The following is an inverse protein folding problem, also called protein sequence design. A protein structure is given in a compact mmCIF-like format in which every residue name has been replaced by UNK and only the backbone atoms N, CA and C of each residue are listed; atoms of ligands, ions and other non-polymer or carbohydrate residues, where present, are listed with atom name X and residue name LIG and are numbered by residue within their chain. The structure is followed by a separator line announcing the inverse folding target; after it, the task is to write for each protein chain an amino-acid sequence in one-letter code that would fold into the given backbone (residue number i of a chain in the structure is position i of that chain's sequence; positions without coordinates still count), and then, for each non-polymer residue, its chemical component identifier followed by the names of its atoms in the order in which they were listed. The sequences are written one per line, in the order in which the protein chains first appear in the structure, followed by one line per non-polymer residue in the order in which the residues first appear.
data_IF_390461207080
#
_entry.id   IF_390461207080
#
_cell.length_a   1.000
_cell.length_b   1.000
_cell.length_c   1.000
_cell.angle_alpha   90.00
_cell.angle_beta   90.00
_cell.angle_gamma   90.00
#
_symmetry.space_group_name_H-M   'P 1'
#
loop_
_entity.id
_entity.type
_entity.pdbx_description
1 polymer ?
#
# COMPACT_ATOMS: atom_id res chain seq x y z
N UNK A 1 14.42 -11.60 -0.69
CA UNK A 1 13.21 -12.38 -1.27
C UNK A 1 13.92 -13.84 -1.86
N UNK A 2 14.77 -13.61 -2.66
CA UNK A 2 15.56 -15.12 -3.14
C UNK A 2 14.58 -16.00 -4.00
N UNK A 3 13.86 -14.89 -4.81
CA UNK A 3 13.17 -15.38 -5.77
C UNK A 3 12.89 -14.54 -7.15
N UNK A 4 13.34 -15.45 -7.98
CA UNK A 4 13.46 -15.21 -9.40
C UNK A 4 12.50 -16.29 -10.42
N UNK A 5 11.94 -15.33 -11.40
CA UNK A 5 10.86 -15.84 -12.12
C UNK A 5 12.37 -16.14 -13.78
N UNK A 6 11.79 -17.29 -14.59
CA UNK A 6 12.01 -17.44 -15.63
C UNK A 6 11.34 -18.12 -16.21
N UNK A 7 10.44 -17.09 -17.45
CA UNK A 7 9.68 -17.38 -18.58
C UNK A 7 9.74 -16.49 -19.53
N UNK A 8 8.96 -16.69 -20.71
CA UNK A 8 9.11 -16.30 -21.95
C UNK A 8 8.12 -15.33 -22.54
N UNK A 9 7.49 -14.66 -21.46
CA UNK A 9 6.14 -14.27 -20.91
C UNK A 9 6.56 -13.29 -19.69
N UNK A 10 6.14 -12.01 -19.79
CA UNK A 10 5.96 -10.60 -18.93
C UNK A 10 5.02 -10.26 -19.01
N UNK A 11 4.69 -10.10 -17.26
CA UNK A 11 2.84 -9.32 -17.10
C UNK A 11 3.47 -7.86 -16.18
N UNK A 12 3.40 -6.91 -16.78
CA UNK A 12 3.21 -5.45 -16.08
C UNK A 12 2.13 -4.58 -15.77
N UNK A 13 1.74 -4.19 -14.46
CA UNK A 13 0.66 -3.44 -14.13
C UNK A 13 1.13 -2.31 -13.95
N UNK A 14 1.16 -1.02 -14.64
CA UNK A 14 1.24 0.37 -14.54
C UNK A 14 0.20 1.13 -14.42
N UNK A 15 0.75 2.02 -13.10
CA UNK A 15 -0.09 3.32 -12.76
C UNK A 15 0.15 4.25 -13.83
N UNK A 16 -0.72 4.64 -14.22
CA UNK A 16 -0.56 5.86 -15.40
C UNK A 16 -1.13 6.20 -16.16
N UNK A 17 -1.37 7.33 -16.46
CA UNK A 17 -2.53 8.23 -17.10
C UNK A 17 -2.78 7.85 -18.87
N UNK A 18 -1.09 7.80 -19.32
CA UNK A 18 -0.73 7.42 -20.90
C UNK A 18 -0.16 6.11 -20.84
N UNK A 19 -0.89 5.70 -21.99
CA UNK A 19 -0.86 4.29 -22.12
C UNK A 19 0.95 4.16 -23.08
N UNK A 20 1.90 3.43 -22.80
CA UNK A 20 2.99 3.37 -22.94
C UNK A 20 3.84 3.23 -24.43
N UNK A 21 3.87 4.30 -25.17
CA UNK A 21 4.79 4.18 -26.40
C UNK A 21 5.40 2.83 -26.84
N UNK A 22 6.04 2.35 -28.14
CA UNK A 22 6.50 1.56 -28.59
C UNK A 22 8.04 1.25 -27.53
N UNK A 23 8.69 2.44 -28.09
CA UNK A 23 9.89 2.76 -26.65
C UNK A 23 10.13 2.29 -25.33
N UNK A 24 9.12 2.73 -24.64
CA UNK A 24 9.13 2.13 -23.32
C UNK A 24 8.56 0.32 -23.38
N UNK A 25 7.75 0.39 -24.24
CA UNK A 25 7.42 -1.30 -24.29
C UNK A 25 8.76 -2.08 -24.57
N UNK A 26 9.20 -1.45 -25.82
CA UNK A 26 10.65 -2.08 -25.81
C UNK A 26 11.58 -2.26 -24.66
N UNK A 27 11.90 -0.86 -23.71
CA UNK A 27 13.29 -1.08 -23.20
C UNK A 27 12.22 -2.16 -21.76
N UNK A 28 11.19 -2.39 -21.71
CA UNK A 28 10.19 -3.15 -20.48
C UNK A 28 10.57 -4.56 -21.12
N UNK A 29 10.47 -4.84 -22.08
CA UNK A 29 10.71 -6.62 -23.36
C UNK A 29 12.09 -6.37 -23.00
N UNK A 30 12.93 -5.78 -23.06
CA UNK A 30 14.58 -5.83 -22.42
C UNK A 30 14.84 -6.08 -21.65
N UNK A 31 14.52 -5.06 -20.41
CA UNK A 31 14.65 -5.76 -19.04
C UNK A 31 13.84 -6.81 -18.48
N UNK A 32 12.60 -7.58 -18.72
CA UNK A 32 12.55 -8.71 -18.97
C UNK A 32 13.15 -9.73 -19.16
N UNK A 33 13.60 -9.59 -20.43
CA UNK A 33 14.35 -10.39 -21.00
C UNK A 33 13.25 -11.44 -21.70
N UNK A 34 12.54 -10.95 -22.53
CA UNK A 34 11.26 -11.11 -23.53
C UNK A 34 11.11 -10.72 -24.48
N UNK A 35 10.52 -11.18 -25.35
CA UNK A 35 10.59 -10.72 -26.54
C UNK A 35 8.66 -9.59 -26.91
N UNK A 36 8.98 -8.30 -27.01
CA UNK A 36 7.95 -7.45 -27.15
C UNK A 36 6.15 -7.88 -27.50
N UNK A 37 6.28 -9.02 -28.41
CA UNK A 37 5.03 -9.89 -28.73
C UNK A 37 4.26 -10.74 -27.06
N UNK A 38 5.32 -10.97 -26.58
CA UNK A 38 5.24 -11.50 -25.46
C UNK A 38 4.85 -10.64 -23.73
N UNK A 39 5.28 -9.87 -23.91
CA UNK A 39 4.95 -8.35 -23.06
C UNK A 39 3.57 -7.94 -22.96
N UNK A 40 2.80 -8.64 -21.53
CA UNK A 40 1.59 -7.47 -21.74
C UNK A 40 1.61 -6.29 -20.40
N UNK A 41 1.29 -5.30 -20.99
CA UNK A 41 1.20 -4.29 -19.98
C UNK A 41 -0.15 -3.95 -19.55
N UNK A 42 -0.73 -3.61 -18.46
CA UNK A 42 -1.87 -3.15 -18.11
C UNK A 42 -1.75 -2.10 -17.46
N UNK A 43 -2.53 -1.30 -18.08
CA UNK A 43 -2.34 0.26 -17.49
C UNK A 43 -3.88 0.82 -16.87
N UNK A 44 -3.41 1.54 -15.63
CA UNK A 44 -4.53 2.51 -14.58
C UNK A 44 -4.14 3.57 -14.02
N UNK A 45 -4.79 4.26 -14.71
CA UNK A 45 -5.08 5.86 -13.94
C UNK A 45 -4.86 5.91 -12.32
N UNK A 46 -4.45 6.40 -11.95
CA UNK A 46 -4.43 7.10 -9.98
C UNK A 46 -5.86 6.95 -10.19
N UNK A 47 -6.75 8.08 -11.00
CA UNK A 47 -7.80 8.68 -10.31
C UNK A 47 -9.10 8.13 -11.37
N UNK A 48 -8.88 6.52 -11.52
CA UNK A 48 -9.79 5.21 -12.29
C UNK A 48 -10.38 4.47 -11.18
N UNK A 49 -11.37 3.97 -11.54
CA UNK A 49 -11.54 2.76 -10.72
C UNK A 49 -10.78 1.71 -10.57
N UNK A 50 -9.92 1.03 -11.45
CA UNK A 50 -8.84 0.33 -11.65
C UNK A 50 -7.77 0.57 -10.44
N UNK A 51 -7.61 1.71 -10.57
CA UNK A 51 -6.23 2.79 -9.77
C UNK A 51 -7.13 2.54 -8.24
N UNK A 52 -8.26 3.07 -7.91
CA UNK A 52 -8.27 2.65 -6.11
C UNK A 52 -8.86 1.68 -5.85
N UNK A 53 -9.04 0.33 -6.73
CA UNK A 53 -9.54 -1.32 -6.26
C UNK A 53 -8.14 -1.77 -6.26
N UNK A 54 -6.94 -1.27 -6.95
CA UNK A 54 -5.44 -2.30 -7.31
C UNK A 54 -4.75 -1.30 -6.19
N UNK A 55 -4.54 -0.17 -5.84
CA UNK A 55 -4.04 0.60 -4.71
C UNK A 55 -4.30 -0.22 -3.05
N UNK A 56 -5.91 0.16 -3.00
CA UNK A 56 -6.62 -0.79 -1.38
C UNK A 56 -6.13 -2.44 -1.44
N UNK A 57 -6.46 -2.98 -2.62
CA UNK A 57 -5.51 -3.97 -3.25
C UNK A 57 -4.91 -4.53 -2.28
N UNK A 58 -3.75 -3.63 -2.08
CA UNK A 58 -2.51 -3.56 -1.64
C UNK A 58 -2.08 -3.53 0.13
N UNK A 59 -3.17 -3.75 0.83
CA UNK A 59 -3.35 -3.51 2.02
C UNK A 59 -2.38 -4.58 2.82
N UNK A 60 -2.69 -5.93 2.20
CA UNK A 60 -1.33 -6.89 2.71
C UNK A 60 0.18 -6.29 2.22
N UNK A 61 0.13 -5.72 1.28
CA UNK A 61 1.99 -5.45 0.42
C UNK A 61 2.54 -4.84 1.89
N UNK A 62 1.48 -3.72 1.71
CA UNK A 62 1.80 -2.01 2.35
C UNK A 62 2.18 -2.93 4.13
N UNK A 63 0.95 -3.99 4.18
CA UNK A 63 1.51 -4.49 5.85
C UNK A 63 2.89 -4.77 6.19
N UNK A 64 3.59 -5.97 4.93
CA UNK A 64 4.37 -6.71 4.96
C UNK A 64 5.50 -6.00 4.59
N UNK A 65 5.47 -5.00 3.76
CA UNK A 65 6.40 -4.12 3.60
C UNK A 65 6.98 -3.35 4.51
N UNK A 66 6.14 -2.73 5.86
CA UNK A 66 6.00 -2.04 6.98
C UNK A 66 6.62 -2.91 8.28
N UNK A 67 6.50 -4.50 8.00
CA UNK A 67 7.29 -5.21 8.81
C UNK A 67 8.72 -5.23 8.24
N UNK A 68 8.64 -5.49 7.19
CA UNK A 68 10.47 -5.39 6.71
C UNK A 68 11.54 -4.35 6.65
N UNK A 69 10.41 -3.07 6.84
CA UNK A 69 11.34 -1.65 7.32
C UNK A 69 11.25 -1.67 8.71
N UNK A 70 10.82 -2.72 9.38
CA UNK A 70 11.22 -3.01 10.81
C UNK A 70 12.07 -4.21 11.30
N UNK A 71 12.51 -5.00 9.80
CA UNK A 71 13.82 -5.87 10.29
C UNK A 71 13.38 -6.67 10.27
N UNK A 72 12.19 -7.26 9.67
CA UNK A 72 11.50 -8.38 9.65
C UNK A 72 11.73 -9.04 8.08
N UNK A 73 12.20 -10.41 8.40
CA UNK A 73 12.58 -10.94 6.97
C UNK A 73 11.19 -11.33 6.08
N UNK A 74 10.89 -10.68 4.99
CA UNK A 74 9.94 -11.19 4.47
C UNK A 74 9.02 -12.64 4.54
N UNK A 75 10.15 -13.37 4.04
CA UNK A 75 9.87 -14.69 4.05
C UNK A 75 9.43 -15.65 5.46
N UNK A 76 9.32 -14.85 6.67
CA UNK A 76 8.90 -15.19 7.73
C UNK A 76 7.53 -14.95 7.93
N UNK A 77 6.88 -13.83 6.92
CA UNK A 77 5.38 -13.87 6.94
C UNK A 77 4.81 -14.56 5.90
N UNK A 78 4.36 -16.02 6.70
CA UNK A 78 3.50 -17.20 5.83
C UNK A 78 2.54 -16.99 5.28
N UNK A 79 1.25 -15.94 6.06
CA UNK A 79 0.26 -15.89 5.35
C UNK A 79 0.10 -14.68 5.60
N UNK A 80 -1.13 -14.08 4.65
CA UNK A 80 -1.47 -12.29 4.63
C UNK A 80 -3.14 -12.09 4.06
N UNK A 81 -4.20 -12.01 5.07
CA UNK A 81 -5.02 -11.20 4.44
C UNK A 81 -5.75 -9.99 4.62
N UNK A 82 -6.06 -9.17 4.28
CA UNK A 82 -6.24 -7.96 4.04
C UNK A 82 -7.35 -7.28 3.81
N UNK A 83 -8.08 -6.39 4.08
CA UNK A 83 -8.92 -5.46 4.18
C UNK A 83 -8.67 -3.86 3.83
N UNK A 84 -9.54 -3.00 2.88
CA UNK A 84 -9.25 -1.71 2.88
C UNK A 84 -10.25 -1.07 2.42
N UNK A 85 -11.06 -0.54 2.30
CA UNK A 85 -11.78 0.88 1.52
C UNK A 85 -11.50 0.70 0.22
N UNK A 86 -12.32 0.82 -0.79
CA UNK A 86 -11.97 1.32 -2.30
C UNK A 86 -11.77 2.79 -2.06
N UNK A 87 -11.23 3.60 -2.23
CA UNK A 87 -11.57 5.32 -2.33
C UNK A 87 -12.62 5.61 -3.31
N UNK A 88 -13.23 6.92 -3.12
CA UNK A 88 -14.23 7.30 -4.00
C UNK A 88 -13.38 7.69 -5.06
N UNK A 89 -13.63 7.74 -6.38
CA UNK A 89 -12.88 8.43 -7.20
C UNK A 89 -12.90 10.01 -7.27
N UNK A 90 -11.81 10.79 -7.65
CA UNK A 90 -11.72 12.04 -7.41
C UNK A 90 -11.04 12.47 -8.70
N UNK A 91 -11.23 13.46 -9.80
CA UNK A 91 -11.02 14.07 -11.03
C UNK A 91 -9.47 13.99 -10.93
N UNK A 92 -9.56 15.22 -10.28
CA UNK A 92 -7.75 15.73 -9.79
C UNK A 92 -6.62 14.70 -9.27
N UNK A 93 -6.27 14.04 -9.96
CA UNK A 93 -4.96 12.87 -9.62
C UNK A 93 -4.20 12.76 -8.08
N UNK A 94 -3.92 14.25 -7.91
CA UNK A 94 -3.10 15.13 -6.70
C UNK A 94 -4.05 14.24 -5.45
N UNK A 95 -5.64 14.63 -5.89
CA UNK A 95 -6.46 14.73 -4.64
C UNK A 95 -6.50 12.91 -4.72
N UNK A 96 -6.67 12.27 -5.45
CA UNK A 96 -6.77 10.87 -5.68
C UNK A 96 -5.92 9.88 -5.39
N UNK A 97 -4.28 10.49 -5.12
CA UNK A 97 -3.26 10.03 -4.82
C UNK A 97 -3.00 9.89 -3.39
N UNK A 98 -3.38 10.81 -2.93
CA UNK A 98 -3.77 11.12 -1.02
C UNK A 98 -5.11 10.41 -0.43
N UNK A 99 -6.13 10.46 -1.33
CA UNK A 99 -7.12 9.49 -1.17
C UNK A 99 -7.13 8.13 -0.53
N UNK A 100 -6.20 7.54 -1.64
CA UNK A 100 -6.32 6.10 -2.21
C UNK A 100 -4.98 5.40 -0.96
N UNK A 101 -3.91 6.52 -0.59
CA UNK A 101 -2.89 6.11 0.33
C UNK A 101 -4.06 6.52 2.15
N UNK A 102 -4.85 7.07 1.79
CA UNK A 102 -5.75 7.38 3.01
C UNK A 102 -6.51 6.52 3.78
N UNK A 103 -6.82 5.47 2.47
CA UNK A 103 -7.76 4.17 3.20
C UNK A 103 -7.01 3.21 3.23
N UNK A 104 -5.47 3.60 3.11
CA UNK A 104 -4.75 2.66 3.21
C UNK A 104 -4.44 2.42 5.05
N UNK A 105 -4.05 4.11 5.04
CA UNK A 105 -2.99 4.55 6.60
C UNK A 105 -3.76 4.22 7.08
N UNK A 106 -5.44 4.31 7.50
CA UNK A 106 -6.52 4.72 8.08
C UNK A 106 -7.23 3.89 8.01
N UNK A 107 -7.73 2.95 7.03
CA UNK A 107 -8.61 2.22 6.74
C UNK A 107 -8.37 0.65 6.62
N UNK A 108 -7.10 0.06 6.24
CA UNK A 108 -6.49 -0.91 6.29
C UNK A 108 -6.79 -1.46 7.57
N UNK A 109 -7.24 -3.17 7.47
CA UNK A 109 -6.82 -3.62 8.31
C UNK A 109 -6.25 -5.31 7.47
N UNK A 110 -5.25 -5.65 8.77
CA UNK A 110 -4.32 -7.19 7.81
C UNK A 110 -4.08 -7.63 8.67
N UNK A 111 -4.42 -8.91 8.36
CA UNK A 111 -4.09 -10.52 9.40
C UNK A 111 -2.80 -10.89 8.80
N UNK A 112 -1.87 -11.22 9.52
CA UNK A 112 -0.77 -11.60 9.38
C UNK A 112 -0.10 -12.78 10.02
N UNK A 113 0.57 -14.31 9.50
CA UNK A 113 0.79 -15.30 10.54
C UNK A 113 2.28 -15.12 9.56
N UNK A 114 2.76 -15.16 11.44
CA UNK A 114 4.53 -14.69 11.13
C UNK A 114 5.56 -15.94 11.86
N UNK A 115 6.36 -16.15 11.34
CA UNK A 115 6.99 -17.13 11.66
C UNK A 115 7.79 -17.03 12.48
N UNK A 116 8.03 -16.37 13.90
CA UNK A 116 8.53 -16.15 15.06
C UNK A 116 8.14 -15.87 16.34
N UNK A 117 9.02 -16.18 17.23
CA UNK A 117 8.37 -15.73 18.67
C UNK A 117 7.47 -14.87 19.49
N UNK A 118 6.41 -15.50 20.12
CA UNK A 118 5.42 -14.35 20.35
C UNK A 118 5.65 -13.09 20.73
N UNK A 119 6.74 -13.06 21.89
CA UNK A 119 6.91 -11.77 22.76
C UNK A 119 7.57 -10.57 21.66
N UNK A 120 8.52 -11.41 20.72
CA UNK A 120 9.08 -10.91 19.56
C UNK A 120 7.90 -9.43 18.83
N UNK A 121 7.32 -10.86 18.35
CA UNK A 121 5.78 -10.26 17.25
C UNK A 121 5.00 -9.15 18.17
N UNK A 122 4.94 -9.54 19.39
CA UNK A 122 4.38 -8.62 19.60
C UNK A 122 5.54 -7.10 19.96
N UNK A 123 6.05 -7.19 20.80
CA UNK A 123 6.80 -5.77 20.58
C UNK A 123 7.06 -5.34 19.14
N UNK A 124 6.91 -6.05 18.31
CA UNK A 124 7.58 -5.62 16.61
C UNK A 124 5.90 -4.78 16.86
N UNK A 125 4.86 -5.49 16.11
CA UNK A 125 3.99 -4.77 16.34
C UNK A 125 2.82 -3.75 16.89
N UNK A 126 3.87 -3.23 18.15
CA UNK A 126 3.40 -1.49 18.78
C UNK A 126 4.49 -0.86 17.67
N UNK A 127 4.97 -1.26 16.92
CA UNK A 127 5.73 -0.15 15.49
C UNK A 127 5.36 -0.27 14.44
N UNK A 128 4.15 -1.21 14.15
CA UNK A 128 3.72 -1.66 12.95
C UNK A 128 2.97 -0.54 12.43
N UNK A 129 1.77 -0.31 13.18
CA UNK A 129 0.52 0.38 12.69
C UNK A 129 0.83 1.63 12.04
N UNK A 130 0.01 2.42 10.77
CA UNK A 130 0.64 3.96 10.86
C UNK A 130 0.94 4.91 12.10
N UNK A 131 -0.31 4.12 12.97
CA UNK A 131 -0.52 5.27 14.11
C UNK A 131 0.75 5.27 15.56
N UNK A 132 1.52 4.70 15.20
CA UNK A 132 2.78 4.88 15.41
C UNK A 132 3.70 5.64 14.95
N UNK A 133 3.38 6.29 13.88
CA UNK A 133 4.21 7.39 13.06
C UNK A 133 4.07 8.52 13.73
N UNK A 134 4.94 9.63 13.84
CA UNK A 134 4.69 11.29 14.96
C UNK A 134 4.00 11.73 13.40
N UNK A 135 3.78 11.65 12.23
CA UNK A 135 3.10 12.19 11.20
C UNK A 135 1.97 12.00 11.52
N UNK A 136 1.27 10.55 11.87
CA UNK A 136 0.08 10.32 11.71
C UNK A 136 -0.93 11.53 12.23
N UNK A 137 -2.14 11.38 11.43
CA UNK A 137 -3.47 12.49 11.82
C UNK A 137 -3.97 13.50 10.59
N UNK A 138 -2.58 13.04 10.45
CA UNK A 138 -3.17 14.51 8.95
C UNK A 138 -3.78 13.00 7.84
N UNK A 139 -4.52 14.11 6.82
CA UNK A 139 -4.64 13.59 5.68
C UNK A 139 -4.29 13.48 4.38
N UNK A 140 -3.51 12.41 3.98
CA UNK A 140 -2.76 12.41 3.10
C UNK A 140 -3.12 13.72 1.42
N UNK A 141 -4.51 12.98 1.06
CA UNK A 141 -5.13 14.09 0.17
C UNK A 141 -5.65 15.89 0.61
N UNK A 142 -5.15 15.97 1.99
CA UNK A 142 -5.62 17.24 2.32
C UNK A 142 -3.97 18.32 2.31
N UNK A 143 -2.82 17.14 2.68
CA UNK A 143 -1.25 17.64 2.33
C UNK A 143 -0.60 17.88 0.87
N UNK A 144 -1.10 16.98 0.02
CA UNK A 144 -0.60 16.55 -1.39
C UNK A 144 -1.32 17.96 -1.99
N UNK A 145 -3.01 18.10 -1.81
CA UNK A 145 -3.30 19.54 -2.22
C UNK A 145 -2.87 20.18 -1.44
N UNK A 146 -2.31 20.96 -0.77
CA UNK A 146 -1.32 22.01 0.35
C UNK A 146 -0.32 22.51 -0.57
N UNK A 147 0.64 21.32 -0.33
CA UNK A 147 1.89 21.37 -0.77
C UNK A 147 2.97 20.45 -1.59
N UNK A 148 1.68 19.63 -2.46
CA UNK A 148 1.85 19.03 -3.44
C UNK A 148 2.16 17.33 -3.11
N UNK A 149 3.23 16.48 -4.26
CA UNK A 149 3.55 14.82 -3.57
C UNK A 149 4.52 14.90 -2.83
N UNK A 150 5.65 16.23 -2.58
CA UNK A 150 6.61 16.61 -2.28
C UNK A 150 6.35 16.00 -0.47
N UNK A 151 5.23 16.41 0.06
CA UNK A 151 4.45 15.88 1.36
C UNK A 151 5.41 14.29 1.37
N UNK A 152 4.71 13.68 -0.08
CA UNK A 152 5.43 11.81 0.33
C UNK A 152 6.66 11.94 0.91
N UNK A 153 7.65 12.46 0.33
CA UNK A 153 9.21 12.54 0.55
C UNK A 153 9.36 12.84 1.75
N UNK A 154 8.60 13.91 2.63
CA UNK A 154 9.22 14.41 4.37
C UNK A 154 8.83 13.77 5.14
N UNK A 155 7.46 12.92 5.33
CA UNK A 155 7.08 12.35 5.88
C UNK A 155 7.89 10.84 6.55
N UNK A 156 7.77 10.99 7.93
CA UNK A 156 8.29 9.44 8.39
C UNK A 156 8.08 8.36 7.34
N UNK A 157 8.76 7.40 6.53
CA UNK A 157 8.41 6.07 6.03
C UNK A 157 7.91 5.14 6.68
N UNK A 158 7.65 5.33 7.98
CA UNK A 158 7.05 4.90 8.82
C UNK A 158 5.34 5.12 8.60
N UNK A 159 4.99 6.27 8.17
CA UNK A 159 3.80 6.50 8.01
C UNK A 159 3.05 5.96 6.61
N UNK A 160 3.83 5.14 6.34
CA UNK A 160 2.78 4.28 5.03
C UNK A 160 3.00 2.73 5.47
N UNK A 161 1.46 2.65 6.25
CA UNK A 161 1.47 1.33 6.68
C UNK A 161 -0.28 1.05 7.31
N UNK A 162 -0.59 0.14 6.87
CA UNK A 162 -2.04 -0.40 7.62
C UNK A 162 -1.87 0.01 8.97
N UNK A 163 -3.24 0.69 9.01
CA UNK A 163 -4.16 1.16 10.10
C UNK A 163 -4.13 0.30 11.38
N UNK A 164 -4.49 -1.04 10.87
CA UNK A 164 -4.66 -2.30 12.33
C UNK A 164 -4.54 -3.23 11.50
N UNK A 165 -3.33 -4.05 12.56
CA UNK A 165 -2.47 -5.30 12.11
C UNK A 165 -3.47 -6.31 13.54
N UNK A 166 -3.31 -7.41 12.87
CA UNK A 166 -3.52 -8.92 13.86
C UNK A 166 -2.71 -9.51 13.65
N UNK A 167 -1.42 -9.95 14.22
CA UNK A 167 -0.62 -11.00 13.52
C UNK A 167 -0.57 -11.97 14.88
N UNK A 168 -0.46 -13.30 14.13
CA UNK A 168 -0.20 -14.71 14.94
C UNK A 168 1.12 -15.12 14.51
N UNK A 169 1.74 -15.98 15.84
CA UNK A 169 2.51 -16.62 15.79
C UNK A 169 2.80 -18.11 15.49
N UNK A 170 3.26 -19.10 15.42
CA UNK A 170 3.44 -20.37 15.29
C UNK A 170 2.90 -20.81 16.84
N UNK A 171 3.05 -20.46 17.44
CA UNK A 171 2.80 -21.38 19.06
C UNK A 171 1.08 -20.71 19.43
N UNK A 172 0.79 -19.97 18.42
CA UNK A 172 -0.96 -20.08 18.04
C UNK A 172 -1.36 -18.73 19.15
N UNK A 173 -0.31 -17.96 19.62
CA UNK A 173 -0.83 -16.48 20.20
C UNK A 173 -0.93 -15.96 19.19
N UNK A 174 -1.76 -14.25 19.37
CA UNK A 174 -2.02 -13.42 18.58
C UNK A 174 -1.84 -11.82 19.31
N UNK A 175 -1.45 -11.08 18.54
CA UNK A 175 -1.65 -10.15 19.19
C UNK A 175 -2.05 -8.74 18.10
N UNK A 176 -2.97 -8.10 18.47
CA UNK A 176 -3.46 -6.81 18.02
C UNK A 176 -3.26 -5.62 18.00
N UNK A 177 -2.65 -4.28 16.86
CA UNK A 177 -2.36 -3.47 17.36
C UNK A 177 -2.94 -2.43 16.18
N UNK A 178 -2.87 -1.19 16.74
CA UNK A 178 -3.18 0.07 15.76
C UNK A 178 -5.07 0.14 15.73
N UNK A 179 -5.50 0.89 14.96
CA UNK A 179 -6.80 1.19 14.79
C UNK A 179 -7.14 2.07 14.16
N UNK A 180 -8.28 1.48 13.40
CA UNK A 180 -9.27 1.99 11.95
C UNK A 180 -9.56 3.72 12.91
N UNK A 181 -9.40 4.74 11.33
CA UNK A 181 -9.58 5.83 11.83
C UNK A 181 -11.03 6.67 10.62
N UNK A 182 -11.84 6.45 10.85
CA UNK A 182 -13.17 6.86 10.04
C UNK A 182 -13.15 8.50 9.97
N UNK A 183 -12.77 9.26 10.88
CA UNK A 183 -12.99 10.69 11.26
C UNK A 183 -12.11 10.92 9.49
N UNK A 184 -11.04 10.63 9.63
CA UNK A 184 -9.54 10.98 8.64
C UNK A 184 -10.04 10.91 7.59
N UNK A 185 -10.46 9.54 7.07
CA UNK A 185 -11.42 9.14 5.67
C UNK A 185 -11.93 9.64 5.65
N UNK A 186 -13.65 10.60 6.65
CA UNK A 186 -14.29 11.28 6.13
C UNK A 186 -13.94 12.39 5.86
N UNK A 187 -12.87 13.41 6.60
CA UNK A 187 -12.03 14.25 6.05
C UNK A 187 -11.57 14.41 4.74
N UNK A 188 -11.16 12.59 4.32
CA UNK A 188 -9.69 12.74 2.83
C UNK A 188 -11.15 12.90 1.67
N UNK A 189 -12.44 12.10 1.78
CA UNK A 189 -12.84 12.36 1.37
C UNK A 189 -14.41 13.22 0.98
N UNK A 190 -14.06 13.85 2.22
CA UNK A 190 -14.74 15.63 2.18
C UNK A 190 -16.30 15.04 2.62
N UNK A 191 -16.42 13.65 3.09
CA UNK A 191 -17.84 13.57 3.68
C UNK A 191 -18.10 14.47 4.92
N UNK A 192 -19.52 14.89 5.43
CA UNK A 192 -19.65 15.98 6.13
C UNK A 192 -19.22 17.49 6.03
N UNK A 193 -18.39 17.64 5.06
CA UNK A 193 -18.61 19.41 4.77
C UNK A 193 -20.04 19.64 3.98
N UNK A 194 -20.72 20.19 5.19
CA UNK A 194 -21.69 21.19 4.13
C UNK A 194 -21.28 21.88 3.34
N UNK A 195 -21.59 22.08 1.94
CA UNK A 195 -21.91 22.91 1.10
C UNK A 195 -22.30 24.75 1.64
#
# INVERSE_FOLDING_TARGET
MGYEESSDVAVLALETSELPNEEVISYIADKCGVRPENLYVIAAATNSLAGSVQISARSVETGVHKLHTLGVNPRDVIAGSGRAPIAPIHPDPMIMLGRTNDMLLYGAEVFLFVDMEYERLRELMEKAPSCSSKDYGVSVAEKVKEIGQEFLYQVDPGFFAPARYVACSPSGECVESGKLNPDIISISIGLGRRR
#
